data_IF_110543018166
#
_entry.id   IF_110543018166
#
_cell.length_a   1.000
_cell.length_b   1.000
_cell.length_c   1.000
_cell.angle_alpha   90.00
_cell.angle_beta   90.00
_cell.angle_gamma   90.00
#
_symmetry.space_group_name_H-M   'P 1'
#
loop_
_entity.id
_entity.type
_entity.pdbx_description
1 polymer ?
#
# COMPACT_ATOMS: atom_id res chain seq x y z
N UNK A 1 13.12 8.47 18.95
CA UNK A 1 13.80 8.12 20.84
C UNK A 1 13.31 6.97 20.86
N UNK A 2 14.22 6.03 21.43
CA UNK A 2 14.51 4.96 21.32
C UNK A 2 13.78 4.45 22.76
N UNK A 3 12.76 3.75 22.99
CA UNK A 3 12.87 2.42 24.09
C UNK A 3 12.87 1.25 23.85
N UNK A 4 13.38 0.84 24.11
CA UNK A 4 13.65 -0.94 23.84
C UNK A 4 12.73 -1.26 23.80
N UNK A 5 12.98 -2.23 22.64
CA UNK A 5 11.91 -3.08 22.44
C UNK A 5 12.32 -4.24 21.78
N UNK A 6 11.86 -5.28 21.66
CA UNK A 6 12.34 -6.45 21.47
C UNK A 6 11.36 -7.61 20.90
N UNK A 7 11.23 -8.30 19.67
CA UNK A 7 10.76 -9.30 19.46
C UNK A 7 10.48 -10.39 20.87
N UNK A 8 9.31 -10.36 21.06
CA UNK A 8 8.56 -11.95 22.26
C UNK A 8 8.65 -13.01 21.27
N UNK A 9 8.01 -13.97 22.60
CA UNK A 9 8.41 -15.46 22.20
C UNK A 9 7.43 -16.16 20.75
N UNK A 10 6.72 -15.14 19.55
CA UNK A 10 6.28 -15.27 18.28
C UNK A 10 6.82 -14.48 17.60
N UNK A 11 7.53 -15.84 16.43
CA UNK A 11 7.76 -15.41 14.88
C UNK A 11 6.85 -16.37 14.40
N UNK A 12 5.82 -16.17 14.27
CA UNK A 12 4.69 -16.83 13.33
C UNK A 12 4.11 -16.88 11.76
N UNK A 13 5.14 -17.15 10.87
CA UNK A 13 5.22 -17.04 9.49
C UNK A 13 5.15 -15.02 9.27
N UNK A 14 4.27 -14.63 8.96
CA UNK A 14 4.40 -12.89 8.46
C UNK A 14 4.02 -12.46 10.30
N UNK A 15 3.08 -12.93 10.86
CA UNK A 15 3.15 -12.46 12.43
C UNK A 15 4.31 -13.06 12.97
N UNK A 16 4.87 -11.06 13.73
CA UNK A 16 5.45 -10.97 14.99
C UNK A 16 5.21 -10.29 16.12
N UNK A 17 5.31 -10.67 17.59
CA UNK A 17 4.51 -10.10 18.89
C UNK A 17 5.59 -9.41 19.53
N UNK A 18 5.76 -7.95 19.40
CA UNK A 18 6.31 -7.26 19.95
C UNK A 18 6.52 -6.42 20.89
N UNK A 19 7.51 -6.93 22.15
CA UNK A 19 6.71 -6.13 23.53
C UNK A 19 7.91 -4.84 24.01
N UNK A 20 7.28 -3.86 24.46
CA UNK A 20 7.80 -2.71 25.05
C UNK A 20 7.83 -2.24 26.01
N UNK A 21 9.03 -1.74 26.25
CA UNK A 21 9.13 -1.46 28.16
C UNK A 21 8.38 -0.46 28.39
N UNK A 22 7.39 0.21 28.21
CA UNK A 22 7.21 1.83 28.24
C UNK A 22 5.37 1.55 27.78
N UNK A 23 4.96 2.05 28.86
CA UNK A 23 3.44 2.02 28.21
C UNK A 23 3.24 2.64 27.25
N UNK A 24 4.23 3.40 26.57
CA UNK A 24 3.77 4.60 25.64
C UNK A 24 3.83 3.41 24.37
N UNK A 25 3.14 2.44 23.52
CA UNK A 25 3.07 2.01 22.19
C UNK A 25 2.75 2.57 21.54
N UNK A 26 3.11 2.08 20.58
CA UNK A 26 3.23 2.31 18.96
C UNK A 26 1.39 2.52 18.49
N UNK A 27 0.77 3.50 17.82
CA UNK A 27 -0.56 3.71 17.37
C UNK A 27 -0.14 2.47 16.21
N UNK A 28 -1.72 1.65 16.04
CA UNK A 28 -2.63 0.66 14.83
C UNK A 28 -2.23 1.60 13.70
N UNK A 29 -1.32 0.79 12.64
CA UNK A 29 -1.05 1.09 11.54
C UNK A 29 0.24 1.81 11.59
N UNK A 30 1.08 1.97 12.74
CA UNK A 30 2.64 2.67 12.65
C UNK A 30 2.83 1.29 12.47
N UNK A 31 4.35 1.87 11.46
CA UNK A 31 5.65 1.17 10.92
C UNK A 31 6.56 1.09 12.10
N UNK A 32 6.76 -0.39 12.25
CA UNK A 32 8.52 -1.14 12.70
C UNK A 32 8.77 -1.12 12.09
N UNK A 33 10.32 -1.34 12.46
CA UNK A 33 11.62 -1.22 12.03
C UNK A 33 12.70 -2.51 12.91
N UNK A 34 12.87 -3.80 11.78
CA UNK A 34 13.75 -4.27 12.55
C UNK A 34 15.07 -4.87 11.84
N UNK A 35 16.87 -4.74 12.40
CA UNK A 35 17.88 -4.94 11.76
C UNK A 35 17.54 -6.33 11.72
N UNK A 36 17.78 -6.90 10.27
CA UNK A 36 17.61 -8.85 10.02
C UNK A 36 19.34 -8.75 9.36
N UNK A 37 20.26 -8.72 10.39
CA UNK A 37 21.58 -8.64 9.51
C UNK A 37 22.01 -7.35 8.64
N UNK A 38 22.07 -7.13 7.76
CA UNK A 38 22.80 -6.06 6.76
C UNK A 38 20.86 -5.80 6.17
N UNK A 39 20.36 -6.40 6.25
CA UNK A 39 18.68 -5.74 5.65
C UNK A 39 17.68 -5.30 6.63
N UNK A 40 17.05 -3.94 6.65
CA UNK A 40 16.62 -3.55 6.92
C UNK A 40 14.51 -4.62 6.76
N UNK A 41 14.00 -4.52 7.63
CA UNK A 41 13.03 -5.18 7.57
C UNK A 41 11.83 -4.38 8.16
N UNK A 42 10.88 -4.18 7.66
CA UNK A 42 9.81 -3.47 8.71
C UNK A 42 8.06 -4.39 8.21
N UNK A 43 7.76 -4.05 9.27
CA UNK A 43 6.33 -4.49 9.93
C UNK A 43 5.20 -3.41 10.18
N UNK A 44 4.02 -3.84 10.07
CA UNK A 44 3.05 -3.22 10.77
C UNK A 44 2.34 -3.29 11.86
N UNK A 45 1.90 -2.34 12.58
CA UNK A 45 1.22 -2.81 14.19
C UNK A 45 0.10 -3.17 13.64
N UNK A 46 -0.67 -4.77 13.92
CA UNK A 46 -2.09 -4.67 13.25
C UNK A 46 -2.81 -4.50 14.40
N UNK A 47 -2.27 -4.80 15.75
CA UNK A 47 -3.43 -5.26 17.20
C UNK A 47 -2.23 -5.01 18.09
N UNK A 48 -2.92 -4.11 19.27
CA UNK A 48 -2.89 -4.01 20.79
C UNK A 48 -3.11 -5.45 21.74
N UNK A 49 -2.41 -5.97 21.98
CA UNK A 49 -2.64 -7.39 22.58
C UNK A 49 -2.60 -7.55 24.22
N UNK A 50 -2.41 -6.71 24.97
CA UNK A 50 -2.23 -6.21 26.07
C UNK A 50 -0.32 -6.60 26.35
N UNK A 51 -0.36 -5.87 27.97
CA UNK A 51 0.92 -6.28 28.34
C UNK A 51 1.79 -6.07 27.60
N UNK A 52 1.31 -4.43 27.15
CA UNK A 52 2.99 -3.87 26.35
C UNK A 52 3.03 -4.51 25.31
N UNK A 53 2.26 -5.41 24.38
CA UNK A 53 3.00 -6.40 23.39
C UNK A 53 1.66 -5.62 22.35
N UNK A 54 2.48 -5.54 21.15
CA UNK A 54 1.57 -4.98 19.79
C UNK A 54 1.55 -6.67 18.90
N UNK A 55 1.03 -6.58 18.22
CA UNK A 55 1.24 -7.68 17.18
C UNK A 55 1.45 -6.91 16.11
N UNK A 56 2.90 -7.75 15.17
CA UNK A 56 2.92 -6.91 14.08
C UNK A 56 2.37 -8.15 12.99
N UNK A 57 2.68 -7.38 11.23
CA UNK A 57 2.43 -7.83 10.26
C UNK A 57 3.57 -7.70 9.51
N UNK A 58 4.25 -8.70 9.31
CA UNK A 58 5.86 -8.54 8.36
C UNK A 58 5.64 -8.21 6.90
N UNK A 59 5.75 -7.33 6.41
CA UNK A 59 5.93 -6.68 5.06
C UNK A 59 6.73 -6.97 3.78
N UNK A 60 7.98 -7.85 4.91
CA UNK A 60 9.00 -8.37 3.79
C UNK A 60 9.17 -9.81 4.14
N UNK A 61 10.14 -10.88 4.12
CA UNK A 61 10.41 -12.16 4.75
C UNK A 61 10.40 -12.11 6.09
N UNK A 62 9.76 -13.09 6.93
CA UNK A 62 10.24 -12.87 8.60
C UNK A 62 11.34 -13.92 8.83
N UNK A 63 12.29 -14.65 7.55
CA UNK A 63 13.22 -15.67 7.80
C UNK A 63 14.43 -14.93 8.44
N UNK A 64 15.13 -15.44 9.32
CA UNK A 64 16.54 -14.79 10.11
C UNK A 64 15.91 -14.03 11.38
N UNK A 65 14.20 -13.59 11.83
CA UNK A 65 14.10 -13.15 12.50
C UNK A 65 14.18 -14.06 13.74
N UNK A 66 14.31 -13.56 14.97
CA UNK A 66 14.55 -14.44 16.21
C UNK A 66 14.08 -13.62 17.18
N UNK A 67 13.53 -14.11 18.34
CA UNK A 67 13.40 -13.38 19.60
C UNK A 67 14.73 -12.36 20.03
N UNK A 68 14.45 -11.74 21.35
CA UNK A 68 15.48 -10.33 21.85
C UNK A 68 15.81 -9.52 20.31
N UNK A 69 15.39 -9.69 19.52
CA UNK A 69 15.92 -8.37 18.07
C UNK A 69 15.27 -7.37 18.35
N UNK A 70 16.14 -6.47 18.88
CA UNK A 70 15.80 -5.04 18.53
C UNK A 70 14.73 -4.33 17.26
N UNK A 71 13.76 -3.50 18.26
CA UNK A 71 12.74 -3.40 17.64
C UNK A 71 12.94 -1.87 17.35
N UNK A 72 12.43 -1.20 16.29
CA UNK A 72 12.49 0.74 16.52
C UNK A 72 11.13 1.18 15.55
N UNK A 73 10.55 1.66 16.52
CA UNK A 73 9.38 2.37 15.87
C UNK A 73 9.70 3.93 15.30
N UNK A 74 8.76 3.98 14.28
CA UNK A 74 9.31 5.05 13.31
C UNK A 74 8.38 5.98 13.47
N UNK A 75 7.43 5.63 14.56
CA UNK A 75 6.13 7.18 14.88
C UNK A 75 5.15 7.54 13.51
N UNK A 76 5.08 6.68 12.63
CA UNK A 76 4.56 7.13 11.99
C UNK A 76 4.07 5.67 10.88
N UNK A 77 2.89 5.67 10.36
CA UNK A 77 2.52 4.87 9.20
C UNK A 77 3.54 4.83 8.04
N UNK A 78 3.32 3.38 7.08
CA UNK A 78 4.01 3.30 5.68
C UNK A 78 3.77 4.17 4.78
N UNK A 79 4.86 5.09 4.57
CA UNK A 79 4.80 6.21 3.23
C UNK A 79 5.06 5.86 1.90
N UNK A 80 4.57 6.06 0.72
CA UNK A 80 5.05 5.88 -0.09
C UNK A 80 5.06 6.94 -1.02
N UNK A 81 6.26 7.17 -2.18
CA UNK A 81 6.83 8.32 -3.07
C UNK A 81 5.16 9.09 -4.17
N UNK A 82 4.69 10.05 -3.90
CA UNK A 82 3.95 10.13 -4.89
C UNK A 82 4.40 10.90 -5.84
N UNK A 83 3.58 11.37 -6.78
CA UNK A 83 3.83 12.28 -7.86
C UNK A 83 3.88 11.65 -9.27
N UNK A 84 4.45 12.99 -10.34
CA UNK A 84 4.92 12.35 -12.08
C UNK A 84 6.22 11.66 -11.86
N UNK A 85 7.11 11.94 -10.83
CA UNK A 85 8.30 11.04 -11.42
C UNK A 85 7.61 9.20 -10.98
N UNK A 86 6.77 8.83 -10.25
CA UNK A 86 6.81 7.33 -9.65
C UNK A 86 5.59 7.18 -11.01
N UNK A 87 5.19 7.68 -12.25
CA UNK A 87 4.52 7.25 -13.37
C UNK A 87 5.54 6.14 -14.36
N UNK A 88 4.71 5.31 -14.65
CA UNK A 88 5.07 4.21 -14.98
C UNK A 88 6.43 3.27 -14.50
N UNK A 89 6.30 3.72 -12.95
CA UNK A 89 7.29 2.76 -12.66
C UNK A 89 7.12 2.23 -11.53
N UNK A 90 7.94 0.66 -11.11
CA UNK A 90 7.37 -0.14 -10.63
C UNK A 90 7.73 -0.03 -8.99
N UNK A 91 7.04 -0.16 -7.96
CA UNK A 91 7.46 -0.16 -6.37
C UNK A 91 6.94 -1.70 -5.68
N UNK A 92 7.55 -1.78 -4.75
CA UNK A 92 7.66 -2.73 -3.54
C UNK A 92 6.42 -1.58 -2.28
N UNK A 93 5.88 -2.34 -1.72
CA UNK A 93 4.82 -1.94 -0.45
C UNK A 93 5.65 -1.04 0.08
N UNK A 94 6.78 -1.04 0.29
CA UNK A 94 7.81 -0.03 1.11
C UNK A 94 7.88 1.22 0.52
N UNK A 95 7.77 1.55 -0.69
CA UNK A 95 7.85 2.55 -2.24
C UNK A 95 8.95 2.23 -2.53
N UNK A 96 9.96 1.40 -2.39
CA UNK A 96 11.08 1.49 -3.17
C UNK A 96 11.12 0.79 -4.44
N UNK A 97 11.94 1.75 -5.54
CA UNK A 97 11.89 1.11 -7.25
C UNK A 97 12.32 -0.42 -7.37
N UNK A 98 11.88 -1.39 -8.16
CA UNK A 98 12.01 -2.63 -8.32
C UNK A 98 11.96 -2.75 -9.56
N UNK A 99 11.95 -1.87 -10.64
CA UNK A 99 11.93 -1.98 -11.97
C UNK A 99 13.38 -1.59 -12.52
N UNK A 100 14.60 -1.70 -11.47
CA UNK A 100 15.55 -1.65 -11.58
C UNK A 100 16.24 -0.17 -11.92
N UNK A 101 15.32 1.21 -12.01
CA UNK A 101 15.64 2.29 -12.26
C UNK A 101 15.91 2.68 -10.54
N UNK A 102 16.53 4.10 -10.83
CA UNK A 102 16.94 4.89 -9.37
C UNK A 102 15.09 5.19 -8.55
N UNK A 103 15.77 5.61 -7.34
CA UNK A 103 14.97 5.78 -6.68
C UNK A 103 14.06 7.22 -7.14
N UNK A 104 12.94 7.62 -7.14
CA UNK A 104 12.58 8.55 -7.89
C UNK A 104 13.00 9.84 -6.01
N UNK A 105 13.16 11.02 -6.85
CA UNK A 105 13.66 12.02 -5.95
C UNK A 105 12.34 12.80 -5.67
N UNK A 106 11.73 12.08 -5.16
CA UNK A 106 10.24 13.01 -4.37
C UNK A 106 10.33 13.36 -3.17
N UNK A 107 10.29 14.59 -2.75
CA UNK A 107 10.12 14.95 -1.40
C UNK A 107 8.63 14.46 -0.56
N UNK A 108 7.68 14.16 -1.47
CA UNK A 108 6.09 13.78 -1.03
C UNK A 108 5.84 12.80 -1.25
N UNK A 109 5.44 12.67 -0.29
CA UNK A 109 5.20 11.28 0.50
C UNK A 109 4.05 10.65 1.17
N UNK A 110 3.03 10.33 0.78
CA UNK A 110 1.59 10.02 0.84
C UNK A 110 1.48 8.12 2.26
N UNK A 111 0.89 8.78 3.31
CA UNK A 111 0.58 7.11 3.63
C UNK A 111 -0.21 6.18 3.21
N UNK A 112 0.11 5.13 3.64
CA UNK A 112 -0.78 4.26 2.57
C UNK A 112 -2.42 4.01 2.80
N UNK A 113 -2.55 4.12 4.39
CA UNK A 113 -3.88 4.26 5.21
C UNK A 113 -4.03 5.69 5.61
N UNK A 114 -4.25 6.20 4.39
CA UNK A 114 -4.95 8.06 4.47
C UNK A 114 -6.33 7.62 4.54
N UNK A 115 -7.03 8.90 4.95
CA UNK A 115 -8.57 9.37 4.28
C UNK A 115 -8.89 9.22 3.83
N UNK A 116 -10.22 9.12 2.69
CA UNK A 116 -10.81 9.16 1.71
C UNK A 116 -10.77 10.78 1.69
N UNK A 117 -10.77 11.13 -0.11
CA UNK A 117 -11.06 12.28 -0.35
C UNK A 117 -12.39 12.73 0.33
N UNK A 118 -12.46 13.87 1.06
CA UNK A 118 -13.85 14.83 1.17
C UNK A 118 -14.86 14.88 -0.06
N UNK A 119 -16.35 14.96 -0.02
CA UNK A 119 -17.02 15.20 -0.66
C UNK A 119 -16.53 16.44 -1.74
N UNK A 120 -16.49 17.51 -1.23
CA UNK A 120 -15.92 18.82 -1.53
C UNK A 120 -14.81 18.65 -2.54
N UNK A 121 -13.57 17.88 -1.81
CA UNK A 121 -12.65 17.26 -2.73
C UNK A 121 -12.67 16.43 -4.38
N UNK A 122 -14.41 15.88 -4.27
CA UNK A 122 -14.27 15.23 -5.26
C UNK A 122 -14.92 15.76 -6.63
N UNK A 123 -13.93 15.66 -7.47
CA UNK A 123 -14.95 16.09 -8.69
C UNK A 123 -15.72 15.22 -9.32
N UNK A 124 -16.70 15.97 -9.67
CA UNK A 124 -18.20 15.38 -10.13
C UNK A 124 -17.64 14.82 -11.78
N UNK A 125 -18.08 13.18 -12.07
CA UNK A 125 -17.66 12.46 -13.09
C UNK A 125 -18.16 13.58 -14.57
N UNK A 126 -17.80 14.67 -15.17
CA UNK A 126 -18.39 15.38 -16.21
C UNK A 126 -17.77 14.80 -17.30
N UNK A 127 -16.52 13.97 -17.56
CA UNK A 127 -16.06 13.44 -18.21
C UNK A 127 -16.53 12.62 -18.96
N UNK A 128 -16.73 12.10 -20.37
CA UNK A 128 -17.22 10.60 -20.53
C UNK A 128 -15.58 10.13 -21.39
N UNK A 129 -15.64 8.41 -21.28
CA UNK A 129 -14.92 7.53 -21.69
C UNK A 129 -14.80 7.38 -22.98
N UNK A 130 -14.43 7.90 -24.01
CA UNK A 130 -14.66 7.26 -25.32
C UNK A 130 -13.98 6.14 -25.73
N UNK A 131 -14.99 4.88 -25.39
CA UNK A 131 -14.89 3.36 -25.80
C UNK A 131 -14.35 3.21 -27.29
N UNK A 132 -14.86 4.18 -28.44
CA UNK A 132 -14.81 3.59 -29.83
C UNK A 132 -16.19 2.71 -30.23
N UNK A 133 -17.06 2.17 -29.09
CA UNK A 133 -17.85 1.50 -29.60
C UNK A 133 -19.03 2.16 -29.74
N UNK A 134 -19.44 2.34 -30.76
CA UNK A 134 -20.50 3.12 -30.82
C UNK A 134 -21.67 3.07 -30.04
N UNK A 135 -22.12 1.43 -29.88
CA UNK A 135 -23.67 1.16 -29.08
C UNK A 135 -23.03 1.78 -27.54
N UNK A 136 -21.97 1.70 -27.09
CA UNK A 136 -21.87 2.23 -25.43
C UNK A 136 -21.73 3.87 -25.12
N UNK A 137 -21.04 4.49 -26.69
CA UNK A 137 -20.56 5.75 -26.25
C UNK A 137 -21.43 6.40 -26.52
N UNK A 138 -23.41 5.87 -27.40
CA UNK A 138 -24.15 6.72 -27.42
C UNK A 138 -25.57 6.27 -26.77
N UNK A 139 -25.79 4.77 -26.45
CA UNK A 139 -26.43 4.68 -25.63
C UNK A 139 -26.41 4.63 -23.97
N UNK A 140 -25.13 4.26 -23.52
CA UNK A 140 -24.64 3.77 -22.44
C UNK A 140 -23.18 4.22 -22.10
N UNK A 141 -23.12 5.61 -22.41
CA UNK A 141 -21.85 6.30 -22.10
C UNK A 141 -20.84 5.78 -20.78
N UNK A 142 -19.78 5.65 -20.33
CA UNK A 142 -18.66 5.50 -19.36
C UNK A 142 -18.34 7.11 -18.57
N UNK A 143 -19.07 7.09 -17.58
CA UNK A 143 -18.14 8.72 -16.87
C UNK A 143 -16.66 7.96 -16.41
N UNK A 144 -15.93 9.12 -16.30
CA UNK A 144 -14.59 8.89 -16.43
C UNK A 144 -14.46 9.14 -14.53
N UNK A 145 -13.98 8.28 -13.98
CA UNK A 145 -14.51 7.92 -12.49
C UNK A 145 -15.73 7.44 -11.49
N UNK A 146 -16.21 6.68 -12.79
CA UNK A 146 -17.50 5.60 -12.38
C UNK A 146 -17.19 4.83 -12.11
N UNK A 147 -18.09 3.74 -11.51
CA UNK A 147 -18.07 2.17 -11.62
C UNK A 147 -19.51 1.78 -12.26
N UNK A 148 -18.57 1.16 -13.31
CA UNK A 148 -19.13 0.08 -14.06
C UNK A 148 -19.02 -1.01 -13.82
N UNK A 149 -20.10 -2.31 -14.18
CA UNK A 149 -20.06 -3.22 -14.48
C UNK A 149 -20.73 -3.60 -15.59
N UNK A 150 -19.74 -4.55 -15.99
CA UNK A 150 -19.74 -5.29 -17.32
C UNK A 150 -19.93 -7.07 -17.10
N UNK A 151 -21.29 -7.21 -17.43
CA UNK A 151 -21.70 -8.90 -16.99
C UNK A 151 -22.06 -9.66 -18.41
N UNK A 152 -21.31 -10.56 -18.89
CA UNK A 152 -21.69 -11.95 -19.86
C UNK A 152 -20.78 -12.72 -19.48
N UNK A 153 -21.16 -13.93 -20.52
CA UNK A 153 -20.64 -14.93 -20.46
C UNK A 153 -19.56 -15.34 -21.77
N UNK A 154 -18.98 -16.32 -21.65
CA UNK A 154 -17.69 -16.76 -22.88
C UNK A 154 -18.51 -16.49 -23.97
N UNK A 155 -17.19 -15.54 -24.73
CA UNK A 155 -17.46 -14.55 -26.12
C UNK A 155 -18.53 -13.92 -26.11
N UNK A 156 -18.84 -13.26 -25.42
CA UNK A 156 -19.69 -11.89 -25.58
C UNK A 156 -18.87 -10.71 -25.77
N UNK A 157 -17.36 -10.55 -26.10
CA UNK A 157 -16.49 -9.31 -26.29
C UNK A 157 -16.31 -8.43 -25.14
N UNK A 158 -16.18 -8.66 -24.33
CA UNK A 158 -15.77 -8.24 -23.12
C UNK A 158 -14.46 -7.16 -23.32
N UNK A 159 -13.56 -8.36 -23.91
CA UNK A 159 -12.38 -7.91 -24.26
C UNK A 159 -11.84 -6.89 -24.98
N UNK A 160 -13.11 -6.69 -25.98
CA UNK A 160 -13.28 -5.74 -27.08
C UNK A 160 -12.73 -4.24 -26.34
N UNK A 161 -13.75 -3.78 -25.39
CA UNK A 161 -13.39 -2.93 -24.63
C UNK A 161 -12.04 -2.39 -24.53
N UNK A 162 -11.38 -3.30 -23.86
CA UNK A 162 -9.91 -3.42 -23.63
C UNK A 162 -9.21 -3.17 -25.37
N UNK A 163 -9.09 -3.80 -25.93
CA UNK A 163 -8.23 -3.60 -27.44
C UNK A 163 -9.10 -2.63 -27.73
N UNK A 164 -10.50 -1.79 -27.84
CA UNK A 164 -10.43 -0.54 -28.60
C UNK A 164 -10.04 0.64 -27.78
N UNK A 165 -9.93 0.54 -27.32
CA UNK A 165 -9.19 1.90 -25.93
C UNK A 165 -7.92 2.47 -26.83
N UNK A 166 -7.87 3.00 -27.67
CA UNK A 166 -6.85 3.55 -28.66
C UNK A 166 -5.66 4.52 -27.97
N UNK A 167 -5.99 4.56 -26.85
CA UNK A 167 -5.04 6.30 -26.41
C UNK A 167 -4.99 6.44 -25.05
N UNK A 168 -4.45 5.08 -24.22
CA UNK A 168 -3.73 5.23 -23.44
C UNK A 168 -2.67 5.61 -23.68
N UNK A 169 -1.28 6.42 -23.76
CA UNK A 169 -0.23 6.52 -23.95
C UNK A 169 0.45 5.81 -22.95
N UNK A 170 1.29 4.78 -23.28
CA UNK A 170 2.22 4.00 -22.18
C UNK A 170 3.16 4.89 -21.14
#
# INVERSE_FOLDING_TARGET
>A
VGSEMCIRDRVMGPVVDVEFEDENLPAIRDALEVLNGDKKSVMEVAQHIGNNTVRCIMLASSEGLHRDMEVTATGAGIKTPVGEQTLGRLFNVLGEAIDGGAQPDTEEKWEIHREPPTFEEQNPAEEILETGIKVIDLLAPYAKGGKIGLFGGAGVGLSLIHISEPTRPY
#
